data_IF_449008051750
#
_entry.id   IF_449008051750
#
_cell.length_a   1.000
_cell.length_b   1.000
_cell.length_c   1.000
_cell.angle_alpha   90.00
_cell.angle_beta   90.00
_cell.angle_gamma   90.00
#
_symmetry.space_group_name_H-M   'P 1'
#
loop_
_entity.id
_entity.type
_entity.pdbx_description
1 polymer ?
#
# COMPACT_ATOMS: atom_id res chain seq x y z
N UNK A 1 -12.63 14.47 -2.99
CA UNK A 1 -11.08 14.93 -1.63
C UNK A 1 -11.16 14.20 -0.56
N UNK A 2 -12.41 14.38 0.11
CA UNK A 2 -11.81 13.29 1.37
C UNK A 2 -11.46 11.49 0.83
N UNK A 3 -11.94 11.29 -0.47
CA UNK A 3 -11.11 9.59 -0.32
C UNK A 3 -9.54 9.68 -0.11
N UNK A 4 -9.01 10.56 -0.70
CA UNK A 4 -7.69 10.62 -0.87
C UNK A 4 -7.27 11.72 0.07
N UNK A 5 -7.68 11.91 0.97
CA UNK A 5 -7.24 12.22 2.57
C UNK A 5 -7.49 11.12 3.56
N UNK A 6 -8.56 10.71 3.45
CA UNK A 6 -8.77 8.93 4.18
C UNK A 6 -7.70 8.30 4.09
N UNK A 7 -7.48 8.16 2.52
CA UNK A 7 -6.08 7.24 2.42
C UNK A 7 -5.27 7.78 3.07
N UNK A 8 -4.41 8.66 2.62
CA UNK A 8 -3.43 9.37 3.37
C UNK A 8 -3.44 9.70 4.76
N UNK A 9 -4.25 9.34 5.65
CA UNK A 9 -4.44 9.98 7.16
C UNK A 9 -4.27 9.02 7.75
N UNK A 10 -4.91 7.84 7.52
CA UNK A 10 -4.72 6.49 7.85
C UNK A 10 -3.47 5.49 7.10
N UNK A 11 -2.99 5.63 6.40
CA UNK A 11 -1.49 4.91 6.08
C UNK A 11 -0.72 5.67 6.78
N UNK A 12 -0.30 7.12 6.94
CA UNK A 12 0.42 7.75 7.94
C UNK A 12 0.40 8.34 9.38
N UNK A 13 -1.00 7.64 9.62
CA UNK A 13 -1.23 8.01 11.21
C UNK A 13 -2.10 7.11 11.50
N UNK A 14 -2.48 6.14 10.87
CA UNK A 14 -2.99 5.05 11.14
C UNK A 14 -4.76 5.49 11.44
N UNK A 15 -4.91 6.55 11.14
CA UNK A 15 -6.47 6.97 11.47
C UNK A 15 -6.72 7.82 10.60
N UNK A 16 -8.33 8.17 10.23
CA UNK A 16 -8.79 9.66 9.73
C UNK A 16 -9.82 9.80 10.52
N UNK A 17 -10.46 11.04 10.61
CA UNK A 17 -11.29 12.12 11.15
C UNK A 17 -12.08 12.81 10.18
N UNK A 18 -13.53 12.26 10.09
CA UNK A 18 -14.37 13.38 9.53
C UNK A 18 -15.28 13.76 10.77
N UNK A 19 -15.11 15.14 10.79
CA UNK A 19 -16.40 16.16 11.23
C UNK A 19 -17.85 16.12 10.25
N UNK A 20 -19.14 15.87 11.16
CA UNK A 20 -20.13 15.72 11.01
C UNK A 20 -20.69 17.88 11.35
N UNK A 21 -20.83 18.34 10.34
CA UNK A 21 -21.13 19.66 10.48
C UNK A 21 -22.83 19.24 10.32
N UNK A 22 -23.78 19.76 11.35
CA UNK A 22 -24.77 19.82 11.38
C UNK A 22 -25.51 21.39 10.99
N UNK A 23 -26.64 20.81 10.51
CA UNK A 23 -28.04 22.12 10.39
C UNK A 23 -28.31 22.59 11.67
N UNK A 24 -29.31 23.65 11.83
CA UNK A 24 -30.05 24.27 13.00
C UNK A 24 -30.79 22.97 13.73
N UNK A 25 -31.28 22.27 12.64
CA UNK A 25 -32.41 21.32 12.96
C UNK A 25 -31.60 20.05 13.51
N UNK A 26 -29.94 19.92 13.40
CA UNK A 26 -29.49 18.92 13.70
C UNK A 26 -28.69 17.73 12.90
N UNK A 27 -29.49 18.00 11.53
CA UNK A 27 -29.04 16.82 10.56
C UNK A 27 -27.82 17.15 9.73
N UNK A 28 -26.69 16.41 9.70
CA UNK A 28 -26.17 16.05 8.96
C UNK A 28 -26.13 16.51 7.56
N UNK A 29 -24.97 17.84 7.06
CA UNK A 29 -25.56 18.59 6.04
C UNK A 29 -23.83 18.36 4.67
N UNK A 30 -22.98 17.60 6.09
CA UNK A 30 -21.27 18.02 5.47
C UNK A 30 -20.45 16.89 6.23
N UNK A 31 -19.56 16.64 5.48
CA UNK A 31 -18.55 15.96 6.23
C UNK A 31 -16.89 16.74 6.09
N UNK A 32 -16.34 17.23 7.35
CA UNK A 32 -15.05 17.91 6.71
C UNK A 32 -13.97 17.01 7.46
N UNK A 33 -13.16 16.66 6.73
CA UNK A 33 -11.79 15.95 6.92
C UNK A 33 -10.76 16.53 7.68
N UNK A 34 -10.60 16.16 8.71
CA UNK A 34 -9.96 16.78 9.89
C UNK A 34 -8.26 15.85 10.18
N UNK A 35 -7.48 16.53 10.00
CA UNK A 35 -6.10 15.89 9.74
C UNK A 35 -5.96 15.76 11.73
N UNK A 36 -5.70 14.08 12.03
CA UNK A 36 -5.07 13.38 12.86
C UNK A 36 -4.37 14.38 13.93
N UNK A 37 -3.21 14.96 13.13
CA UNK A 37 -1.85 16.36 13.74
C UNK A 37 -2.97 17.05 15.16
N UNK A 38 -4.20 17.97 14.49
CA UNK A 38 -5.09 18.86 14.65
C UNK A 38 -6.35 18.23 15.94
N UNK A 39 -6.23 16.58 16.38
CA UNK A 39 -7.57 16.61 16.80
C UNK A 39 -7.11 15.30 18.01
N UNK A 40 -7.45 15.47 19.04
CA UNK A 40 -6.88 14.71 19.92
C UNK A 40 -8.51 14.47 21.19
N UNK A 41 -7.98 12.69 21.80
CA UNK A 41 -9.51 12.49 22.50
C UNK A 41 -9.42 13.06 23.76
N UNK A 42 -10.31 13.22 24.32
CA UNK A 42 -10.99 13.56 25.86
C UNK A 42 -11.40 12.90 26.48
N UNK A 43 -10.90 12.21 27.65
CA UNK A 43 -11.68 11.22 28.80
C UNK A 43 -11.73 11.72 29.80
N UNK A 44 -12.61 12.09 30.85
CA UNK A 44 -12.83 12.19 32.13
C UNK A 44 -11.93 11.78 32.85
N UNK A 45 -11.25 12.26 34.08
CA UNK A 45 -10.08 11.87 34.79
C UNK A 45 -10.69 11.24 35.61
N UNK A 46 -11.64 10.37 35.85
CA UNK A 46 -11.99 9.69 36.37
C UNK A 46 -12.40 8.01 35.72
N UNK A 47 -12.08 7.98 34.51
CA UNK A 47 -12.19 7.28 33.65
C UNK A 47 -13.84 6.45 33.56
N UNK A 48 -14.74 7.01 33.84
CA UNK A 48 -15.88 6.79 33.85
C UNK A 48 -16.90 6.53 32.21
N UNK A 49 -15.88 7.16 31.50
CA UNK A 49 -16.45 7.10 29.91
C UNK A 49 -14.53 7.07 29.41
N UNK A 50 -14.99 6.20 28.12
CA UNK A 50 -14.16 5.97 27.47
C UNK A 50 -13.57 6.67 26.03
N UNK A 51 -14.60 7.73 25.97
CA UNK A 51 -14.09 9.33 25.25
C UNK A 51 -15.53 9.84 25.34
N UNK A 52 -15.39 11.11 25.92
CA UNK A 52 -16.27 11.64 26.01
C UNK A 52 -16.34 13.56 24.56
N UNK A 53 -15.06 13.54 24.49
CA UNK A 53 -15.18 14.70 22.96
C UNK A 53 -13.72 15.07 23.03
N UNK A 54 -13.74 15.37 20.96
CA UNK A 54 -11.93 15.50 20.74
C UNK A 54 -11.87 16.77 21.28
N UNK A 55 -10.48 17.51 21.51
CA UNK A 55 -9.99 18.51 20.89
C UNK A 55 -9.43 18.83 20.16
N UNK A 56 -10.27 19.61 19.17
CA UNK A 56 -9.64 20.16 17.78
C UNK A 56 -8.95 21.42 17.87
N UNK A 57 -7.65 21.30 17.27
CA UNK A 57 -7.17 22.34 17.17
C UNK A 57 -6.47 22.81 15.54
N UNK A 58 -7.11 23.85 15.44
CA UNK A 58 -6.97 23.91 13.63
C UNK A 58 -5.48 25.04 13.73
N UNK A 59 -4.63 24.92 12.35
CA UNK A 59 -2.96 25.79 12.44
C UNK A 59 -3.34 27.11 12.95
N UNK A 60 -2.96 27.47 14.26
CA UNK A 60 -3.08 29.06 14.10
C UNK A 60 -4.37 29.49 15.13
N UNK A 61 -5.20 29.03 15.66
CA UNK A 61 -6.33 28.91 15.53
C UNK A 61 -6.65 28.57 17.32
N UNK A 62 -7.83 28.64 17.95
CA UNK A 62 -8.00 28.45 19.31
C UNK A 62 -8.84 27.09 19.57
N UNK A 63 -8.49 26.40 20.54
CA UNK A 63 -8.83 24.99 20.80
C UNK A 63 -10.80 24.45 20.85
N UNK A 64 -11.14 23.96 20.26
CA UNK A 64 -12.54 23.57 20.01
C UNK A 64 -12.89 22.30 20.69
N UNK A 65 -13.66 21.87 21.30
CA UNK A 65 -14.09 20.64 21.98
C UNK A 65 -15.17 20.26 20.63
N UNK A 66 -15.20 19.27 20.22
CA UNK A 66 -16.59 18.02 19.17
C UNK A 66 -16.84 17.15 19.99
N UNK A 67 -17.94 16.70 20.23
CA UNK A 67 -18.51 16.01 20.36
C UNK A 67 -17.98 14.72 20.20
N UNK A 68 -17.62 13.76 20.66
CA UNK A 68 -17.84 12.21 20.38
C UNK A 68 -18.57 11.65 19.08
N UNK A 69 -19.95 11.77 19.29
CA UNK A 69 -20.75 11.38 18.23
C UNK A 69 -20.51 12.43 17.02
N UNK A 70 -19.73 13.55 16.77
CA UNK A 70 -19.84 14.23 15.92
C UNK A 70 -18.86 14.10 15.01
N UNK A 71 -17.41 13.33 15.23
CA UNK A 71 -16.93 12.70 14.91
C UNK A 71 -16.73 11.38 13.78
N UNK A 72 -16.50 10.85 12.87
CA UNK A 72 -16.64 9.80 12.37
C UNK A 72 -14.65 9.28 12.13
N UNK A 73 -14.69 8.49 12.80
CA UNK A 73 -13.17 7.84 13.15
C UNK A 73 -13.03 6.53 12.44
N UNK A 74 -12.13 7.04 11.07
CA UNK A 74 -11.79 5.84 10.31
C UNK A 74 -10.51 5.04 11.03
N UNK A 75 -10.00 3.71 11.66
CA UNK A 75 -9.04 3.73 12.07
C UNK A 75 -8.50 2.04 10.72
N UNK A 76 -7.54 1.67 11.10
CA UNK A 76 -6.71 0.85 10.09
C UNK A 76 -6.46 -0.26 11.37
N UNK A 77 -5.66 0.05 12.62
CA UNK A 77 -5.32 -0.81 13.57
C UNK A 77 -5.61 0.15 15.07
N UNK A 78 -5.70 -1.11 16.31
CA UNK A 78 -5.73 0.21 17.41
C UNK A 78 -4.63 0.32 17.82
N UNK A 79 -4.14 1.44 18.48
CA UNK A 79 -2.90 1.92 18.60
C UNK A 79 -2.72 0.78 20.04
N UNK A 80 -1.82 0.35 20.40
CA UNK A 80 -1.28 -0.67 21.49
C UNK A 80 -1.11 0.67 22.89
N UNK A 81 -1.19 1.86 23.19
CA UNK A 81 -0.79 2.72 23.91
C UNK A 81 -1.90 3.19 24.25
N UNK A 82 -2.65 3.58 22.99
CA UNK A 82 -3.57 3.93 23.83
C UNK A 82 -5.38 3.87 22.38
N UNK A 83 -6.11 3.02 22.89
CA UNK A 83 -7.21 2.54 22.50
C UNK A 83 -7.91 3.47 21.25
N UNK A 84 -8.20 4.60 21.73
CA UNK A 84 -8.70 5.42 21.29
C UNK A 84 -8.20 5.88 19.75
N UNK A 85 -6.80 6.15 19.69
CA UNK A 85 -6.21 6.31 18.38
C UNK A 85 -5.99 5.09 17.41
N UNK A 86 -5.50 5.42 16.46
CA UNK A 86 -4.98 4.35 15.37
C UNK A 86 -3.60 3.82 15.17
N UNK A 87 -2.80 3.03 15.06
CA UNK A 87 -2.06 3.06 14.67
C UNK A 87 -1.61 2.58 12.60
N UNK A 88 -0.78 3.31 12.32
CA UNK A 88 -0.44 3.04 10.96
C UNK A 88 0.52 2.01 10.80
N UNK A 89 0.39 1.25 9.65
CA UNK A 89 1.25 -0.09 9.40
C UNK A 89 2.60 0.58 8.82
N UNK A 90 2.74 1.74 8.37
CA UNK A 90 3.90 2.40 8.08
C UNK A 90 5.27 2.54 9.23
N UNK A 91 4.42 2.69 10.53
CA UNK A 91 4.50 3.28 12.17
C UNK A 91 5.47 1.30 12.37
N UNK A 92 5.54 0.51 11.95
CA UNK A 92 6.07 -0.38 12.33
C UNK A 92 6.99 -0.98 11.35
N UNK A 93 7.28 -0.03 10.22
CA UNK A 93 8.83 -0.35 9.28
C UNK A 93 9.11 1.26 9.42
N UNK A 94 9.39 1.99 10.33
CA UNK A 94 9.57 3.45 10.47
C UNK A 94 11.19 3.18 10.25
N UNK A 95 11.94 2.04 10.88
CA UNK A 95 13.58 1.95 11.33
C UNK A 95 13.87 1.69 9.51
N UNK A 96 13.17 1.16 9.12
CA UNK A 96 13.22 0.85 7.08
C UNK A 96 13.21 2.17 6.45
N UNK A 97 12.63 2.89 6.54
CA UNK A 97 12.45 4.03 6.15
C UNK A 97 13.24 5.00 6.24
N UNK A 98 13.84 5.19 7.78
CA UNK A 98 15.34 5.54 8.13
C UNK A 98 16.15 5.53 7.60
N UNK A 99 16.17 3.78 7.19
CA UNK A 99 17.42 3.04 6.97
C UNK A 99 17.32 3.15 4.90
N UNK A 100 16.31 3.73 4.32
CA UNK A 100 16.64 4.49 2.95
C UNK A 100 16.95 5.77 2.96
N UNK A 101 16.66 6.35 3.83
CA UNK A 101 16.35 7.80 3.59
C UNK A 101 18.05 8.03 4.04
N UNK A 102 18.53 7.40 4.80
CA UNK A 102 20.16 7.47 5.24
C UNK A 102 21.02 6.84 4.20
N UNK A 103 20.73 6.06 3.60
CA UNK A 103 21.12 5.36 2.23
C UNK A 103 21.33 6.37 0.71
N UNK A 104 19.86 7.02 1.40
CA UNK A 104 19.83 8.27 -0.01
C UNK A 104 21.04 9.49 0.69
N UNK A 105 21.00 9.86 1.93
CA UNK A 105 21.79 11.10 1.90
C UNK A 105 23.25 10.38 1.95
N UNK A 106 23.77 9.35 2.40
CA UNK A 106 24.96 8.55 1.85
C UNK A 106 25.55 8.46 1.20
N UNK A 107 24.44 8.41 0.09
CA UNK A 107 25.19 8.06 -1.58
C UNK A 107 25.11 9.71 -1.91
N UNK A 108 24.47 10.72 -1.54
CA UNK A 108 24.18 12.13 -1.96
C UNK A 108 25.65 13.11 -1.28
N UNK A 109 26.07 12.13 -0.39
CA UNK A 109 27.41 12.77 0.42
C UNK A 109 28.59 11.80 -0.09
N UNK A 110 28.35 11.09 -0.31
CA UNK A 110 29.60 10.19 -1.42
C UNK A 110 29.78 11.12 -2.76
N UNK A 111 28.84 10.95 -3.39
CA UNK A 111 29.10 12.26 -4.64
C UNK A 111 29.04 13.53 -4.54
N UNK A 112 29.05 14.22 -3.50
CA UNK A 112 29.27 15.53 -3.28
C UNK A 112 30.82 15.44 -3.08
N UNK A 113 31.08 14.21 -1.86
CA UNK A 113 32.74 14.35 -1.64
C UNK A 113 33.73 13.70 -2.40
N UNK A 114 33.54 12.63 -3.00
CA UNK A 114 34.10 11.83 -4.31
C UNK A 114 35.05 12.89 -4.88
N UNK A 115 34.31 13.92 -4.84
CA UNK A 115 35.28 14.88 -5.80
C UNK A 115 36.18 14.93 -5.06
N UNK A 116 36.82 14.84 -3.65
CA UNK A 116 37.96 15.33 -3.39
C UNK A 116 38.36 13.95 -2.77
N UNK A 117 39.03 12.58 -3.47
CA UNK A 117 39.62 11.93 -2.85
C UNK A 117 40.09 11.89 -1.59
N UNK A 118 39.71 10.83 -0.29
CA UNK A 118 40.82 10.54 0.47
C UNK A 118 42.04 10.87 0.40
N UNK A 119 42.90 11.60 0.39
CA UNK A 119 44.35 11.46 0.18
C UNK A 119 45.04 11.40 1.55
N UNK A 120 46.23 10.62 1.81
CA UNK A 120 47.76 10.86 3.00
C UNK A 120 48.91 11.48 1.80
N UNK A 121 49.02 12.67 2.03
CA UNK A 121 50.06 13.66 1.49
C UNK A 121 51.05 12.92 2.74
N UNK A 122 52.22 12.47 1.88
CA UNK A 122 53.42 12.12 2.57
C UNK A 122 54.59 12.61 2.20
N UNK A 123 55.72 13.42 2.96
CA UNK A 123 57.18 13.36 2.68
C UNK A 123 57.95 11.98 1.66
N UNK A 124 57.87 12.56 0.60
CA UNK A 124 58.89 11.43 -0.57
C UNK A 124 60.10 11.19 0.51
N UNK A 125 60.51 11.99 1.38
CA UNK A 125 61.73 11.85 2.08
C UNK A 125 61.92 11.58 3.12
N UNK A 126 61.98 10.74 4.16
CA UNK A 126 61.40 10.38 5.53
C UNK A 126 62.03 11.29 6.55
N UNK A 127 63.56 12.15 6.00
CA UNK A 127 63.79 13.48 6.92
C UNK A 127 63.37 14.50 6.37
N UNK A 128 62.52 14.66 5.67
CA UNK A 128 61.73 16.02 5.62
C UNK A 128 60.36 16.25 5.92
N UNK A 129 60.11 16.95 7.05
CA UNK A 129 59.07 17.80 7.42
C UNK A 129 57.73 18.61 6.51
N UNK A 130 56.91 18.21 6.41
CA UNK A 130 55.65 19.42 5.91
C UNK A 130 55.61 20.41 7.05
N UNK A 131 56.12 21.60 6.69
CA UNK A 131 56.20 22.83 7.56
C UNK A 131 54.97 23.51 8.24
N UNK A 132 54.11 22.86 7.24
CA UNK A 132 52.53 23.30 7.76
C UNK A 132 51.41 22.26 7.07
N UNK A 133 51.51 21.29 7.78
CA UNK A 133 49.78 20.44 7.43
C UNK A 133 48.64 20.79 7.00
N UNK A 134 48.58 22.50 8.08
CA UNK A 134 46.78 22.72 8.13
C UNK A 134 46.70 23.41 7.04
N UNK A 135 48.03 24.38 6.43
CA UNK A 135 47.93 25.00 4.87
C UNK A 135 47.30 24.26 3.88
N UNK A 136 48.68 23.06 4.16
CA UNK A 136 48.37 22.08 3.33
C UNK A 136 47.09 21.20 2.33
N UNK A 137 46.78 21.19 3.37
CA UNK A 137 45.19 20.02 3.55
C UNK A 137 44.37 21.23 3.11
N UNK A 138 44.35 22.46 3.34
CA UNK A 138 43.30 23.40 3.33
C UNK A 138 43.21 23.98 1.74
N UNK A 139 44.71 24.12 1.03
CA UNK A 139 45.21 24.46 -0.07
C UNK A 139 44.07 23.28 -1.19
N UNK A 140 45.18 22.00 -1.09
CA UNK A 140 44.42 21.14 -1.57
C UNK A 140 42.73 20.62 -1.73
N UNK A 141 42.30 20.62 -0.19
CA UNK A 141 40.66 20.74 -0.51
C UNK A 141 40.33 21.90 -1.26
N UNK A 142 40.70 23.15 -1.54
CA UNK A 142 40.28 24.19 -2.10
C UNK A 142 40.08 23.94 -3.81
N UNK A 143 41.56 22.99 -3.93
CA UNK A 143 41.76 22.71 -5.19
C UNK A 143 40.78 21.64 -6.24
N UNK A 144 40.46 20.68 -4.92
CA UNK A 144 39.62 19.61 -5.47
C UNK A 144 38.20 19.69 -5.27
N UNK A 145 37.80 20.73 -4.86
CA UNK A 145 36.09 20.98 -4.34
C UNK A 145 35.39 21.24 -5.47
N UNK A 146 34.27 20.71 -5.70
CA UNK A 146 33.11 21.48 -6.76
C UNK A 146 33.68 21.25 -8.07
N UNK A 147 33.46 22.46 -9.13
CA UNK A 147 34.07 22.26 -10.48
C UNK A 147 35.12 22.52 -10.63
N UNK A 148 35.79 22.51 -9.74
CA UNK A 148 37.92 22.30 -9.96
C UNK A 148 38.23 20.75 -9.63
N UNK A 149 37.55 19.79 -9.79
CA UNK A 149 37.85 18.49 -9.99
C UNK A 149 38.56 17.93 -11.15
N UNK A 150 40.00 17.81 -10.44
CA UNK A 150 41.00 17.31 -11.61
C UNK A 150 41.96 18.17 -12.47
N UNK A 151 42.40 19.56 -11.14
CA UNK A 151 42.88 20.66 -11.79
C UNK A 151 44.25 20.03 -11.15
N UNK A 152 45.29 20.17 -11.85
CA UNK A 152 47.25 19.95 -11.25
C UNK A 152 47.12 20.38 -10.10
N UNK A 153 47.71 19.62 -9.19
CA UNK A 153 48.07 20.19 -7.80
C UNK A 153 49.37 20.25 -7.85
N UNK A 154 50.33 21.64 -7.56
CA UNK A 154 51.54 21.89 -7.81
C UNK A 154 52.19 22.27 -6.37
N UNK A 155 52.74 20.85 -5.55
CA UNK A 155 53.28 21.41 -4.37
C UNK A 155 54.66 21.62 -4.42
N UNK A 156 55.10 22.12 -3.66
CA UNK A 156 56.16 23.27 -3.22
C UNK A 156 57.73 22.07 -2.92
N UNK A 157 57.31 20.31 -2.39
CA UNK A 157 57.98 19.70 -2.39
C UNK A 157 57.47 18.36 -2.78
N UNK A 158 58.49 17.48 -2.67
CA UNK A 158 58.20 15.98 -3.55
C UNK A 158 57.29 15.02 -2.11
N UNK A 159 55.89 15.20 -2.97
CA UNK A 159 54.97 14.76 -2.22
C UNK A 159 54.78 13.46 -2.70
N UNK A 160 54.14 12.31 -1.91
CA UNK A 160 53.60 11.06 -2.34
C UNK A 160 52.49 11.32 -1.99
N UNK A 161 51.07 11.09 -2.90
CA UNK A 161 49.59 11.34 -2.73
C UNK A 161 49.36 9.70 -2.82
N UNK A 162 49.30 9.14 -1.52
CA UNK A 162 48.53 7.98 -1.70
C UNK A 162 46.60 8.44 -1.64
N UNK A 163 45.98 7.91 -2.57
CA UNK A 163 44.44 7.90 -2.46
C UNK A 163 43.98 6.63 -1.66
N UNK A 164 42.97 7.31 -0.30
CA UNK A 164 42.80 6.44 0.46
C UNK A 164 41.11 6.44 -0.21
N UNK A 165 41.27 5.65 -1.16
CA UNK A 165 39.63 6.04 -1.94
C UNK A 165 38.88 4.72 -1.77
N UNK A 166 37.59 4.52 -0.94
CA UNK A 166 36.82 3.76 -0.82
C UNK A 166 36.30 3.32 -3.04
N UNK A 167 35.86 2.05 -3.21
CA UNK A 167 35.04 2.33 -4.64
C UNK A 167 33.51 2.17 -4.24
N UNK A 168 32.98 3.12 -4.95
CA UNK A 168 31.29 2.89 -5.00
C UNK A 168 30.62 1.95 -5.34
N UNK A 169 31.65 1.10 -6.21
CA UNK A 169 31.38 0.07 -7.03
C UNK A 169 31.02 -1.82 -5.92
N UNK A 170 32.41 -1.51 -4.95
CA UNK A 170 32.48 -2.04 -3.48
C UNK A 170 31.80 -1.92 -2.21
N UNK A 171 30.63 -0.86 -2.32
CA UNK A 171 29.97 -0.46 -1.50
C UNK A 171 28.03 -0.97 -2.62
N UNK A 172 27.82 -2.28 -2.01
CA UNK A 172 26.19 -2.48 -2.92
C UNK A 172 25.36 -1.29 -2.16
N UNK A 173 24.97 -0.21 -2.67
CA UNK A 173 23.87 0.46 -2.26
C UNK A 173 22.71 0.08 -2.58
N UNK A 174 22.46 -0.68 -3.79
CA UNK A 174 21.70 -1.41 -4.75
C UNK A 174 20.58 -1.92 -3.28
N UNK A 175 21.43 -3.26 -3.04
CA UNK A 175 20.97 -3.96 -2.26
C UNK A 175 20.27 -3.72 -0.82
N UNK A 176 20.79 -2.10 -0.38
CA UNK A 176 20.93 -1.74 0.88
C UNK A 176 19.54 -0.77 0.93
N UNK A 177 18.81 -0.55 -0.51
CA UNK A 177 17.82 0.31 -0.71
C UNK A 177 16.91 -0.86 -0.95
N UNK A 178 17.05 -2.17 -1.89
CA UNK A 178 16.19 -2.86 -2.11
C UNK A 178 15.29 -3.51 -0.78
N UNK A 179 15.76 -3.86 0.07
CA UNK A 179 15.11 -4.49 1.63
C UNK A 179 14.25 -3.45 2.16
N UNK A 180 14.53 -2.16 1.86
CA UNK A 180 13.45 -1.14 2.67
C UNK A 180 11.99 -1.56 1.48
N UNK A 181 12.44 -0.90 0.44
CA UNK A 181 11.54 -0.49 -0.37
C UNK A 181 10.45 -1.98 -0.40
N UNK A 182 11.18 -3.30 -0.67
CA UNK A 182 10.57 -4.76 -0.09
C UNK A 182 9.26 -4.80 1.52
N UNK A 183 10.46 -4.47 2.17
CA UNK A 183 9.24 -3.99 3.42
C UNK A 183 8.41 -2.77 3.61
N UNK A 184 8.52 -1.84 3.35
CA UNK A 184 7.76 -1.27 2.79
C UNK A 184 6.29 -0.52 2.47
N UNK A 185 6.93 -1.52 1.27
CA UNK A 185 5.84 -2.48 0.09
C UNK A 185 4.58 -3.30 0.66
N UNK A 186 5.26 -4.12 1.46
CA UNK A 186 4.26 -5.60 1.97
C UNK A 186 3.72 -4.71 3.40
N UNK A 187 4.00 -4.18 3.63
CA UNK A 187 3.06 -3.31 5.19
C UNK A 187 2.14 -2.43 4.64
N UNK A 188 2.36 -1.76 3.37
CA UNK A 188 0.81 -1.13 2.71
C UNK A 188 0.02 -2.34 2.01
N UNK A 189 0.67 -3.56 2.14
CA UNK A 189 -0.55 -4.82 1.29
C UNK A 189 -0.45 -4.38 -0.33
N UNK A 190 0.73 -3.59 -0.69
CA UNK A 190 0.76 -3.37 -2.17
C UNK A 190 1.79 -3.49 -2.80
N UNK A 191 1.60 -4.95 -3.50
CA UNK A 191 3.26 -5.49 -4.20
C UNK A 191 3.98 -4.19 -4.49
N UNK A 192 5.71 -4.36 -4.19
CA UNK A 192 6.44 -3.51 -5.17
C UNK A 192 6.78 -3.30 -6.40
N UNK A 193 6.58 -4.23 -7.23
CA UNK A 193 6.35 -4.06 -8.69
C UNK A 193 4.93 -3.52 -9.29
N UNK A 194 4.30 -3.58 -8.81
CA UNK A 194 3.30 -2.27 -9.11
C UNK A 194 3.37 -1.25 -8.41
N UNK A 195 3.95 -0.43 -7.17
CA UNK A 195 4.82 0.79 -6.90
C UNK A 195 5.44 1.27 -8.04
N UNK A 196 5.77 0.40 -9.13
CA UNK A 196 7.45 0.50 -9.64
C UNK A 196 8.76 0.99 -9.20
N UNK A 197 8.61 -0.10 -7.90
CA UNK A 197 9.65 -0.14 -6.95
C UNK A 197 10.80 -0.93 -7.47
N UNK A 198 11.91 -0.69 -7.38
CA UNK A 198 13.74 -1.30 -8.39
C UNK A 198 13.38 -2.85 -7.72
N UNK A 199 13.06 -3.04 -6.35
CA UNK A 199 12.79 -4.62 -5.90
C UNK A 199 12.00 -5.55 -6.73
N UNK A 200 10.77 -5.06 -7.18
CA UNK A 200 9.90 -5.53 -7.41
C UNK A 200 10.02 -5.92 -8.99
N UNK A 201 11.12 -5.04 -9.70
CA UNK A 201 10.95 -5.18 -11.09
C UNK A 201 11.65 -6.03 -11.70
N UNK A 202 12.85 -6.49 -11.01
CA UNK A 202 13.59 -7.69 -11.23
C UNK A 202 13.29 -9.13 -11.47
N UNK A 203 12.04 -9.43 -10.32
CA UNK A 203 11.58 -10.22 -10.06
C UNK A 203 10.18 -11.20 -11.41
N UNK A 204 10.31 -10.31 -12.35
CA UNK A 204 8.75 -10.51 -13.21
C UNK A 204 9.22 -10.47 -14.34
N UNK A 205 8.88 -11.88 -15.39
CA UNK A 205 9.14 -12.03 -16.65
C UNK A 205 8.04 -11.43 -17.93
N UNK A 206 6.81 -10.95 -17.53
CA UNK A 206 5.93 -10.10 -18.60
C UNK A 206 4.55 -9.53 -18.27
N UNK A 207 4.09 -8.93 -18.58
CA UNK A 207 2.80 -8.20 -18.43
C UNK A 207 1.57 -8.68 -17.53
N UNK A 208 1.41 -10.13 -17.72
CA UNK A 208 0.18 -10.80 -17.46
C UNK A 208 0.32 -11.22 -15.84
N UNK A 209 1.90 -11.36 -15.31
CA UNK A 209 1.78 -11.41 -14.13
C UNK A 209 1.10 -10.11 -13.10
N UNK A 210 1.47 -8.86 -13.75
CA UNK A 210 1.09 -7.67 -13.11
C UNK A 210 -0.44 -7.63 -13.12
N UNK A 211 -0.98 -8.34 -14.12
CA UNK A 211 -2.79 -8.05 -14.10
C UNK A 211 -2.98 -9.05 -12.80
N UNK A 212 -2.54 -9.78 -12.10
CA UNK A 212 -2.67 -10.83 -11.18
C UNK A 212 -2.48 -10.40 -9.69
N UNK A 213 -1.19 -9.80 -9.79
CA UNK A 213 -0.70 -9.27 -8.59
C UNK A 213 -1.78 -8.33 -7.86
N UNK A 214 -1.86 -7.26 -9.45
CA UNK A 214 -3.31 -6.21 -8.99
C UNK A 214 -4.60 -6.66 -9.00
N UNK A 215 -4.90 -8.14 -8.97
CA UNK A 215 -6.24 -8.36 -8.19
C UNK A 215 -5.58 -9.11 -7.06
N UNK A 216 -4.51 -10.03 -6.49
CA UNK A 216 -4.63 -10.11 -5.52
C UNK A 216 -4.26 -9.06 -4.49
N UNK A 217 -3.72 -8.41 -4.93
CA UNK A 217 -3.58 -6.79 -4.00
C UNK A 217 -4.82 -6.04 -3.79
N UNK A 218 -5.85 -6.09 -4.79
CA UNK A 218 -7.44 -5.44 -4.57
C UNK A 218 -7.89 -6.14 -3.75
N UNK A 219 -8.34 -7.89 -3.72
CA UNK A 219 -8.54 -8.88 -2.84
C UNK A 219 -8.39 -8.44 -1.40
N UNK A 220 -7.16 -8.52 -1.17
CA UNK A 220 -6.31 -9.31 -0.04
C UNK A 220 -6.28 -7.41 0.93
N UNK A 221 -6.17 -6.40 -0.07
CA UNK A 221 -5.94 -4.96 0.67
C UNK A 221 -6.91 -4.10 0.94
N UNK A 222 -7.19 -4.04 -0.47
CA UNK A 222 -8.54 -2.41 -0.61
C UNK A 222 -9.96 -3.25 -0.10
N UNK A 223 -10.29 -4.19 -0.60
CA UNK A 223 -11.44 -4.79 -0.32
C UNK A 223 -12.16 -5.06 1.20
N UNK A 224 -10.95 -5.48 2.07
CA UNK A 224 -10.75 -4.90 3.55
C UNK A 224 -10.84 -4.02 3.50
N UNK A 225 -10.22 -3.02 3.56
CA UNK A 225 -10.07 -1.78 3.35
C UNK A 225 -11.19 -0.97 3.45
N UNK A 226 -12.06 -1.06 2.46
CA UNK A 226 -13.23 -0.87 2.16
C UNK A 226 -14.93 -1.27 3.07
N UNK A 227 -14.55 -2.66 2.95
CA UNK A 227 -15.28 -3.00 4.05
C UNK A 227 -15.21 -2.65 5.71
N UNK A 228 -14.16 -2.19 5.85
CA UNK A 228 -13.79 -1.52 7.06
C UNK A 228 -14.58 -0.18 6.84
N UNK A 229 -14.17 0.61 6.24
CA UNK A 229 -14.63 2.09 6.15
C UNK A 229 -16.05 1.84 5.86
N UNK A 230 -16.46 1.61 5.33
CA UNK A 230 -18.16 0.97 5.30
C UNK A 230 -18.70 0.85 6.00
N UNK A 231 -18.51 -0.46 6.95
CA UNK A 231 -18.65 -0.78 8.58
C UNK A 231 -18.83 0.56 9.61
N UNK A 232 -17.39 1.48 9.49
CA UNK A 232 -17.45 2.47 10.42
C UNK A 232 -18.57 3.67 9.91
N UNK A 233 -18.54 3.78 8.19
CA UNK A 233 -19.61 4.71 8.08
C UNK A 233 -21.20 4.43 8.02
N UNK A 234 -21.34 3.14 8.43
CA UNK A 234 -22.73 2.12 8.47
C UNK A 234 -22.77 2.92 9.93
N UNK A 235 -22.31 2.78 11.61
CA UNK A 235 -22.00 2.74 12.22
C UNK A 235 -22.03 4.10 13.04
N UNK A 236 -21.58 5.10 12.48
CA UNK A 236 -21.13 6.26 12.96
C UNK A 236 -21.83 7.43 11.99
N UNK A 237 -22.35 7.07 10.97
CA UNK A 237 -22.70 7.89 10.09
C UNK A 237 -24.89 7.60 9.86
N UNK A 238 -24.84 6.42 10.09
CA UNK A 238 -26.08 6.08 8.94
C UNK A 238 -27.02 5.80 10.23
N UNK A 239 -26.20 5.35 11.42
CA UNK A 239 -27.01 4.80 12.83
C UNK A 239 -27.50 6.53 13.57
N UNK A 240 -27.02 7.73 12.97
CA UNK A 240 -27.60 9.28 13.65
C UNK A 240 -29.06 9.30 13.24
N UNK A 241 -29.86 8.92 14.18
CA UNK A 241 -31.50 8.66 14.55
C UNK A 241 -31.84 10.27 13.85
N UNK A 242 -31.41 11.52 14.31
CA UNK A 242 -31.55 12.75 13.59
C UNK A 242 -31.66 12.61 12.02
N UNK A 243 -30.71 12.84 11.27
CA UNK A 243 -30.62 12.71 10.07
C UNK A 243 -31.15 11.39 9.30
N UNK A 244 -31.40 10.29 9.74
CA UNK A 244 -31.66 9.10 8.92
C UNK A 244 -32.97 8.35 9.21
N UNK A 245 -33.20 8.67 10.42
CA UNK A 245 -34.08 8.22 11.23
C UNK A 245 -33.66 7.08 11.74
N UNK A 246 -34.32 6.27 12.49
CA UNK A 246 -34.59 5.30 13.91
C UNK A 246 -33.32 3.90 13.12
N UNK A 247 -32.30 3.79 13.63
CA UNK A 247 -31.19 2.77 13.39
C UNK A 247 -31.71 1.17 12.81
N UNK A 248 -31.75 1.04 11.65
CA UNK A 248 -32.32 0.18 10.64
C UNK A 248 -30.87 -1.36 10.58
N UNK A 249 -31.12 -2.03 10.97
CA UNK A 249 -29.70 -2.79 10.81
C UNK A 249 -29.44 -3.70 9.48
N UNK A 250 -30.58 -3.32 9.11
CA UNK A 250 -30.83 -3.84 7.72
C UNK A 250 -30.81 -3.07 6.38
N UNK A 251 -29.98 -1.25 7.02
CA UNK A 251 -29.04 -0.75 6.00
C UNK A 251 -27.57 -1.15 6.65
N UNK A 252 -26.90 -0.08 5.10
CA UNK A 252 -25.59 -0.48 5.33
C UNK A 252 -24.88 -0.29 4.08
N UNK A 253 -23.75 0.81 4.21
CA UNK A 253 -22.91 1.50 3.55
C UNK A 253 -21.83 0.48 2.74
N UNK A 254 -21.91 0.46 1.89
CA UNK A 254 -20.73 -0.63 1.37
C UNK A 254 -20.23 -0.01 -0.43
N UNK A 255 -18.88 -0.24 -0.36
CA UNK A 255 -18.69 0.32 -1.91
C UNK A 255 -19.04 -0.82 -2.94
N UNK A 256 -19.20 0.41 -4.19
CA UNK A 256 -19.75 -0.73 -5.24
C UNK A 256 -18.64 -1.29 -5.79
N UNK A 257 -18.21 -2.37 -6.14
CA UNK A 257 -16.83 -3.26 -6.45
C UNK A 257 -17.28 -3.67 -8.05
N UNK A 258 -18.78 -3.82 -8.51
CA UNK A 258 -18.93 -4.22 -9.84
C UNK A 258 -18.34 -3.45 -11.25
N UNK A 259 -17.98 -1.88 -10.97
CA UNK A 259 -17.24 -1.59 -12.29
C UNK A 259 -15.29 -1.58 -11.87
N UNK A 260 -15.12 -2.33 -10.80
CA UNK A 260 -13.23 -2.54 -10.84
C UNK A 260 -13.26 -3.09 -11.45
N UNK A 261 -12.43 -2.83 -12.83
CA UNK A 261 -11.58 -3.35 -13.77
C UNK A 261 -10.92 -5.25 -13.35
N UNK A 262 -10.37 -4.68 -12.29
CA UNK A 262 -9.44 -5.68 -11.82
C UNK A 262 -10.06 -7.08 -11.47
N UNK A 263 -11.50 -6.74 -10.99
CA UNK A 263 -12.23 -7.94 -10.52
C UNK A 263 -12.88 -8.77 -11.61
N UNK A 264 -13.17 -7.92 -12.68
CA UNK A 264 -13.89 -8.44 -14.14
C UNK A 264 -13.52 -9.46 -14.51
N UNK A 265 -12.29 -9.71 -14.37
CA UNK A 265 -11.47 -11.19 -14.88
C UNK A 265 -12.08 -11.87 -13.88
N UNK A 266 -12.27 -12.39 -12.59
CA UNK A 266 -12.67 -13.20 -12.28
C UNK A 266 -14.60 -14.21 -12.40
N UNK A 267 -15.20 -12.79 -12.68
CA UNK A 267 -16.34 -12.93 -13.26
C UNK A 267 -16.26 -13.78 -14.52
N UNK A 268 -15.40 -13.14 -15.17
CA UNK A 268 -15.12 -14.31 -16.38
C UNK A 268 -15.02 -15.86 -16.76
N UNK A 269 -14.46 -15.72 -15.33
CA UNK A 269 -13.95 -17.06 -15.00
C UNK A 269 -15.09 -17.92 -14.41
N UNK A 270 -15.61 -17.16 -13.78
CA UNK A 270 -16.78 -18.07 -13.40
C UNK A 270 -18.40 -18.38 -14.21
N UNK A 271 -18.21 -17.42 -15.15
CA UNK A 271 -19.18 -17.22 -16.09
C UNK A 271 -18.44 -19.07 -17.02
N UNK A 272 -16.93 -18.70 -17.50
CA UNK A 272 -16.92 -19.77 -18.25
C UNK A 272 -16.52 -21.40 -17.75
N UNK A 273 -16.74 -21.33 -16.28
CA UNK A 273 -16.81 -22.53 -15.77
C UNK A 273 -18.38 -22.90 -15.60
N UNK A 274 -19.40 -22.02 -15.22
CA UNK A 274 -20.53 -22.42 -15.36
C UNK A 274 -20.87 -22.50 -17.31
N UNK A 275 -20.46 -21.86 -18.05
CA UNK A 275 -20.38 -22.76 -19.68
C UNK A 275 -20.11 -23.91 -19.65
N UNK A 276 -18.67 -24.50 -19.07
CA UNK A 276 -18.11 -25.66 -19.22
C UNK A 276 -19.06 -26.71 -17.88
N UNK A 277 -20.08 -26.29 -17.05
CA UNK A 277 -20.95 -26.90 -16.73
C UNK A 277 -21.98 -27.38 -17.25
N UNK A 278 -22.87 -26.49 -17.85
CA UNK A 278 -23.45 -26.27 -19.11
C UNK A 278 -23.38 -27.48 -20.30
N UNK A 279 -22.16 -26.93 -20.98
CA UNK A 279 -21.57 -27.98 -21.89
C UNK A 279 -21.09 -29.33 -21.78
N UNK A 280 -20.92 -29.37 -20.28
CA UNK A 280 -20.31 -30.75 -19.63
C UNK A 280 -21.48 -32.11 -19.30
N UNK A 281 -22.79 -30.99 -19.45
CA UNK A 281 -24.19 -32.01 -19.16
C UNK A 281 -24.24 -31.99 -17.48
N UNK A 282 -23.70 -31.71 -16.73
CA UNK A 282 -23.96 -31.66 -15.43
C UNK A 282 -24.38 -30.43 -14.61
N UNK A 283 -25.09 -29.08 -15.41
CA UNK A 283 -25.19 -28.77 -14.94
C UNK A 283 -26.92 -27.76 -16.54
N UNK A 284 -27.99 -28.11 -15.97
CA UNK A 284 -29.12 -27.52 -16.58
C UNK A 284 -29.02 -25.65 -17.09
N UNK A 285 -29.55 -25.55 -18.27
CA UNK A 285 -29.19 -24.07 -18.90
C UNK A 285 -29.92 -23.12 -17.83
N UNK A 286 -31.03 -23.65 -17.46
CA UNK A 286 -31.94 -22.67 -16.07
C UNK A 286 -31.00 -22.41 -15.18
N UNK A 287 -30.48 -23.49 -14.29
CA UNK A 287 -29.56 -23.35 -13.34
C UNK A 287 -28.27 -22.16 -13.29
N UNK A 288 -27.36 -22.13 -14.69
CA UNK A 288 -26.45 -21.36 -15.01
C UNK A 288 -27.26 -19.80 -15.19
N UNK A 289 -28.56 -19.85 -15.91
CA UNK A 289 -29.08 -18.60 -15.71
C UNK A 289 -29.39 -18.61 -14.61
N UNK A 290 -29.90 -18.59 -13.50
CA UNK A 290 -29.77 -18.24 -12.43
C UNK A 290 -28.83 -17.57 -11.60
N UNK A 291 -27.73 -18.47 -11.32
CA UNK A 291 -26.47 -18.29 -11.61
C UNK A 291 -25.91 -17.25 -11.76
N UNK A 292 -26.33 -16.73 -13.06
CA UNK A 292 -25.49 -15.47 -13.55
C UNK A 292 -26.64 -14.51 -13.33
N UNK A 293 -27.92 -14.48 -12.75
CA UNK A 293 -28.90 -13.14 -12.10
C UNK A 293 -29.54 -13.08 -13.53
N UNK A 294 -29.64 -13.79 -14.38
CA UNK A 294 -30.76 -13.81 -15.20
C UNK A 294 -31.90 -14.09 -14.71
N UNK A 295 -33.26 -13.86 -15.34
CA UNK A 295 -34.37 -15.19 -15.65
C UNK A 295 -34.65 -16.13 -16.23
N UNK A 296 -34.23 -17.08 -15.30
CA UNK A 296 -35.12 -18.23 -15.85
C UNK A 296 -36.18 -18.83 -15.83
N UNK A 297 -36.64 -19.41 -16.88
CA UNK A 297 -38.23 -20.29 -16.76
C UNK A 297 -38.36 -21.55 -16.92
N UNK A 298 -38.76 -22.49 -16.79
CA UNK A 298 -38.66 -23.66 -16.63
C UNK A 298 -38.74 -24.26 -18.68
N UNK A 299 -38.73 -23.62 -19.10
CA UNK A 299 -38.38 -23.90 -20.71
C UNK A 299 -36.76 -24.16 -20.77
N UNK A 300 -36.06 -23.88 -19.72
CA UNK A 300 -34.30 -23.71 -19.62
C UNK A 300 -34.24 -24.53 -18.75
N UNK A 301 -34.74 -25.45 -18.57
CA UNK A 301 -34.65 -26.28 -17.74
C UNK A 301 -34.15 -28.02 -18.61
N UNK A 302 -33.04 -27.86 -19.52
CA UNK A 302 -32.05 -28.85 -20.04
C UNK A 302 -31.39 -28.97 -20.53
N UNK A 303 -30.77 -30.07 -19.91
CA UNK A 303 -29.23 -30.63 -20.47
C UNK A 303 -28.57 -30.60 -21.48
N UNK A 304 -27.55 -29.60 -21.88
CA UNK A 304 -27.00 -29.86 -23.54
C UNK A 304 -26.31 -31.47 -23.21
N UNK A 305 -26.24 -32.48 -23.71
CA UNK A 305 -25.14 -33.30 -24.14
C UNK A 305 -24.80 -33.30 -26.01
N UNK A 306 -23.32 -33.69 -25.65
CA UNK A 306 -22.82 -33.90 -27.20
C UNK A 306 -23.22 -35.40 -27.62
N UNK A 307 -23.68 -34.96 -28.75
CA UNK A 307 -23.65 -36.51 -29.84
C UNK A 307 -23.05 -37.39 -29.80
N UNK A 308 -21.65 -36.93 -29.80
CA UNK A 308 -20.31 -38.17 -29.84
C UNK A 308 -20.09 -38.55 -28.53
N UNK A 309 -20.60 -37.79 -26.86
CA UNK A 309 -19.98 -38.53 -25.90
C UNK A 309 -20.83 -39.88 -25.41
N UNK A 310 -20.83 -40.79 -25.46
CA UNK A 310 -22.45 -42.02 -24.34
C UNK A 310 -21.66 -42.23 -23.37
N UNK A 311 -22.74 -41.96 -22.12
CA UNK A 311 -22.07 -42.16 -20.86
C UNK A 311 -21.91 -43.65 -20.95
N UNK A 312 -20.85 -44.32 -20.23
CA UNK A 312 -20.13 -45.37 -20.02
C UNK A 312 -20.49 -45.80 -18.37
N UNK A 313 -21.06 -46.81 -17.72
CA UNK A 313 -21.80 -46.47 -16.24
C UNK A 313 -20.25 -46.82 -15.51
N UNK A 314 -19.59 -46.41 -14.57
CA UNK A 314 -18.22 -47.18 -14.36
C UNK A 314 -17.89 -48.55 -13.64
N UNK A 315 -18.64 -49.47 -13.84
CA UNK A 315 -18.96 -51.00 -13.81
C UNK A 315 -18.97 -51.67 -15.37
N UNK A 316 -18.62 -50.41 -15.96
CA UNK A 316 -18.31 -51.03 -17.74
C UNK A 316 -17.54 -51.07 -18.06
N UNK A 317 -16.75 -51.87 -19.14
CA UNK A 317 -15.53 -51.31 -19.38
C UNK A 317 -15.41 -50.48 -20.84
N UNK A 318 -14.68 -49.25 -21.25
CA UNK A 318 -15.08 -48.40 -21.85
C UNK A 318 -15.02 -48.60 -23.29
N UNK A 319 -14.27 -49.77 -23.83
CA UNK A 319 -13.99 -50.45 -24.63
C UNK A 319 -14.93 -51.20 -25.59
N UNK A 320 -16.16 -51.85 -25.01
CA UNK A 320 -16.81 -52.48 -25.26
C UNK A 320 -18.26 -51.58 -26.15
N UNK A 321 -17.91 -51.36 -27.25
CA UNK A 321 -18.97 -51.02 -28.22
C UNK A 321 -20.15 -52.03 -28.84
N UNK A 322 -21.27 -51.96 -27.70
CA UNK A 322 -22.39 -53.19 -28.29
C UNK A 322 -22.57 -52.71 -29.41
N UNK A 323 -22.19 -53.41 -30.56
CA UNK A 323 -22.64 -53.44 -31.52
C UNK A 323 -23.51 -54.79 -31.90
N UNK A 324 -24.63 -54.22 -32.15
CA UNK A 324 -25.83 -55.16 -33.17
C UNK A 324 -26.75 -54.30 -32.98
N UNK A 325 -27.30 -54.28 -34.70
CA UNK A 325 -28.83 -53.25 -34.78
C UNK A 325 -29.77 -54.23 -35.18
N UNK A 326 -30.93 -54.75 -33.99
CA UNK A 326 -31.90 -55.29 -34.35
C UNK A 326 -33.37 -54.39 -34.73
N UNK A 327 -33.36 -54.67 -35.85
CA UNK A 327 -34.72 -54.15 -36.83
C UNK A 327 -36.06 -54.73 -36.07
#
# INVERSE_FOLDING_TARGET
MIGLYAVAAISTTGAGYLHKVRNVMGDIIQLWPLYPEFIHPVTPRDGSEFLTDWKYTPPGGREFPIPAEDIIQLRWEMNRHDFRLGHAPLQDVLLEVLQDHEAAEFSTALLTNLGVPGVVLSPKDPDERISDPVALAKDFQSKFTGTKRGQPFVGGAALQVEMVSFSPKDMDLTALRRVPEERISAVLGWPAILAGLGAGLTATSGRGESSTLREDAIESTLIPLWKLAGRQLTRQLLFDEQSFGPPNPKRSLQMDLTEVRALKKDEKDEVEKIDMAVTGGWATVGEARTLIGLPAEDTHDVFLRNISTFPVRSDEDPTLTDGEPTG
#
